data_IF_951577265975
#
_entry.id   IF_951577265975
#
_cell.length_a   1.000
_cell.length_b   1.000
_cell.length_c   1.000
_cell.angle_alpha   90.00
_cell.angle_beta   90.00
_cell.angle_gamma   90.00
#
_symmetry.space_group_name_H-M   'P 1'
#
loop_
_entity.id
_entity.type
_entity.pdbx_description
1 polymer ?
#
# COMPACT_ATOMS: atom_id res chain seq x y z
N UNK A 1 -1.22 -13.26 6.07
CA UNK A 1 -1.30 -11.59 6.78
C UNK A 1 -0.91 -10.47 5.22
N UNK A 2 0.10 -11.40 4.60
CA UNK A 2 0.94 -10.30 3.34
C UNK A 2 0.08 -10.26 1.95
N UNK A 3 -0.58 -10.78 1.28
CA UNK A 3 -1.67 -10.85 0.77
C UNK A 3 -2.88 -10.31 1.21
N UNK A 4 -3.32 -10.57 2.17
CA UNK A 4 -4.57 -9.04 2.38
C UNK A 4 -4.28 -7.79 2.63
N UNK A 5 -2.63 -7.80 3.21
CA UNK A 5 -2.24 -6.57 2.89
C UNK A 5 -2.55 -6.00 1.96
N UNK A 6 -1.79 -6.94 0.30
CA UNK A 6 -1.54 -6.10 -1.16
C UNK A 6 -2.82 -5.79 -1.64
N UNK A 7 -4.34 -7.05 -0.51
CA UNK A 7 -5.23 -6.17 -1.71
C UNK A 7 -6.18 -5.09 -0.93
N UNK A 8 -5.77 -4.76 0.37
CA UNK A 8 -6.18 -3.76 1.32
C UNK A 8 -6.45 -2.59 0.51
N UNK A 9 -5.82 -1.96 0.35
CA UNK A 9 -5.74 -0.46 -0.53
C UNK A 9 -6.63 -0.31 -1.98
N UNK A 10 -5.56 -1.27 -2.86
CA UNK A 10 -6.46 -1.52 -4.11
C UNK A 10 -7.99 -1.20 -3.62
N UNK A 11 -8.72 -2.40 -3.08
CA UNK A 11 -10.00 -2.77 -2.73
C UNK A 11 -10.54 -1.16 -2.30
N UNK A 12 -10.07 -0.80 -1.62
CA UNK A 12 -10.17 0.24 -0.54
C UNK A 12 -10.35 1.53 -1.16
N UNK A 13 -9.34 2.42 -2.34
CA UNK A 13 -9.64 2.73 -3.16
C UNK A 13 -10.56 2.38 -4.42
N UNK A 14 -10.88 1.02 -4.87
CA UNK A 14 -11.80 0.69 -5.61
C UNK A 14 -13.26 1.02 -5.01
N UNK A 15 -13.51 0.95 -3.72
CA UNK A 15 -14.56 1.51 -2.96
C UNK A 15 -14.64 2.73 -2.63
N UNK A 16 -13.74 3.40 -2.77
CA UNK A 16 -13.67 5.02 -2.00
C UNK A 16 -14.42 5.40 -3.62
N UNK A 17 -13.59 5.34 -5.05
CA UNK A 17 -13.69 5.47 -6.53
C UNK A 17 -15.46 5.16 -6.57
N UNK A 18 -16.11 4.10 -6.49
CA UNK A 18 -17.19 4.20 -6.33
C UNK A 18 -18.11 5.08 -5.80
N UNK A 19 -17.92 5.63 -4.99
CA UNK A 19 -18.46 6.53 -3.86
C UNK A 19 -18.21 8.00 -5.20
N UNK A 20 -16.96 8.25 -5.62
CA UNK A 20 -16.97 9.29 -6.44
C UNK A 20 -17.33 9.43 -7.50
N UNK A 21 -17.37 8.39 -8.38
CA UNK A 21 -17.24 8.40 -9.63
C UNK A 21 -18.92 7.28 -9.95
N UNK A 22 -19.08 7.02 -9.09
CA UNK A 22 -20.36 5.84 -9.42
C UNK A 22 -20.01 4.31 -10.10
N UNK A 23 -20.62 4.14 -10.70
CA UNK A 23 -20.11 2.09 -11.07
C UNK A 23 -19.59 2.49 -13.05
N UNK A 24 -18.81 3.18 -12.67
CA UNK A 24 -17.88 3.54 -14.16
C UNK A 24 -17.03 2.42 -13.83
N UNK A 25 -17.08 1.01 -15.00
CA UNK A 25 -15.90 -0.23 -14.63
C UNK A 25 -15.34 0.32 -14.44
N UNK A 26 -14.88 0.43 -15.67
CA UNK A 26 -13.35 1.54 -16.63
C UNK A 26 -12.36 2.40 -15.36
N UNK A 27 -13.57 3.39 -14.52
CA UNK A 27 -12.56 4.10 -13.34
C UNK A 27 -11.92 2.99 -12.24
N UNK A 28 -13.26 2.43 -12.02
CA UNK A 28 -12.72 1.68 -10.73
C UNK A 28 -11.76 0.19 -10.81
N UNK A 29 -11.55 -0.21 -12.11
CA UNK A 29 -11.13 -1.01 -12.80
C UNK A 29 -8.99 -0.25 -12.88
N UNK A 30 -9.40 0.83 -13.29
CA UNK A 30 -8.11 1.59 -13.81
C UNK A 30 -6.96 2.16 -12.34
N UNK A 31 -8.37 2.67 -11.02
CA UNK A 31 -7.80 3.10 -9.67
C UNK A 31 -7.39 1.97 -9.10
N UNK A 32 -7.82 0.39 -9.10
CA UNK A 32 -7.83 -0.75 -8.53
C UNK A 32 -6.34 -1.35 -9.14
N UNK A 33 -6.37 -1.29 -10.74
CA UNK A 33 -5.04 -1.15 -10.99
C UNK A 33 -3.93 -0.61 -10.67
N UNK A 34 -3.64 0.77 -10.82
CA UNK A 34 -2.92 1.27 -9.95
C UNK A 34 -2.43 1.53 -8.84
N UNK A 35 -3.48 1.09 -7.99
CA UNK A 35 -3.11 0.81 -6.41
C UNK A 35 -2.13 -0.42 -6.33
N UNK A 36 -2.79 -1.37 -7.21
CA UNK A 36 -2.07 -3.14 -6.87
C UNK A 36 -0.88 -3.07 -7.58
N UNK A 37 -0.19 -2.23 -8.38
CA UNK A 37 1.21 -2.19 -9.01
C UNK A 37 1.81 -1.90 -7.56
N UNK A 38 2.01 -1.03 -6.76
CA UNK A 38 2.35 -0.41 -5.67
C UNK A 38 2.84 -1.41 -4.86
N UNK A 39 1.38 -2.33 -4.53
CA UNK A 39 0.76 -2.87 -2.95
C UNK A 39 1.84 -4.81 -3.71
N UNK A 40 1.91 -4.80 -4.89
CA UNK A 40 2.44 -5.79 -5.48
C UNK A 40 3.81 -5.94 -5.30
N UNK A 41 4.41 -5.20 -5.95
CA UNK A 41 6.00 -4.31 -5.59
C UNK A 41 6.30 -4.49 -3.86
N UNK A 42 5.61 -3.84 -2.87
CA UNK A 42 5.74 -4.04 -1.35
C UNK A 42 5.37 -5.16 -1.21
N UNK A 43 4.84 -5.86 -1.56
CA UNK A 43 4.33 -7.36 -1.41
C UNK A 43 5.24 -8.09 -0.98
N UNK A 44 5.92 -8.37 -2.40
CA UNK A 44 6.95 -8.77 -2.66
C UNK A 44 8.41 -8.66 -2.15
N UNK A 45 8.70 -7.74 -1.57
CA UNK A 45 9.95 -7.08 -0.63
C UNK A 45 9.37 -7.70 0.76
N UNK A 46 8.13 -7.34 1.22
CA UNK A 46 7.60 -7.90 2.75
C UNK A 46 7.82 -9.33 2.10
N UNK A 47 8.01 -10.30 1.11
CA UNK A 47 8.07 -11.83 1.43
C UNK A 47 9.30 -11.97 1.33
N UNK A 48 10.14 -11.18 1.04
CA UNK A 48 11.91 -11.43 0.59
C UNK A 48 12.30 -11.45 2.34
N UNK A 49 11.78 -10.30 2.63
CA UNK A 49 12.16 -10.11 3.98
C UNK A 49 12.05 -10.88 5.02
N UNK A 50 10.68 -11.44 4.92
CA UNK A 50 10.14 -12.15 6.03
C UNK A 50 10.72 -13.61 5.87
N UNK A 51 11.12 -14.38 4.69
CA UNK A 51 11.94 -15.36 4.41
C UNK A 51 13.22 -15.55 5.28
N UNK A 52 13.77 -13.97 5.59
CA UNK A 52 15.09 -13.70 6.32
C UNK A 52 14.70 -13.50 7.61
N UNK A 53 13.86 -13.67 7.96
CA UNK A 53 13.29 -13.24 8.98
C UNK A 53 12.83 -14.34 10.12
N UNK A 54 12.40 -15.23 9.26
CA UNK A 54 11.80 -16.39 9.83
C UNK A 54 12.45 -17.59 9.75
N UNK A 55 14.39 -17.16 9.24
CA UNK A 55 15.23 -17.93 9.46
C UNK A 55 15.96 -17.70 10.42
N UNK A 56 15.92 -16.39 10.48
CA UNK A 56 16.63 -15.80 12.31
C UNK A 56 15.17 -15.82 13.40
N UNK A 57 14.30 -15.92 13.03
CA UNK A 57 13.68 -15.50 14.15
C UNK A 57 13.50 -14.66 15.11
N UNK A 58 13.97 -13.38 13.97
CA UNK A 58 13.68 -12.13 14.66
C UNK A 58 13.44 -11.00 13.21
N UNK A 59 12.65 -10.34 14.03
CA UNK A 59 12.30 -8.96 12.78
C UNK A 59 11.20 -9.53 11.55
N UNK A 60 10.29 -10.49 12.53
CA UNK A 60 9.00 -10.65 11.10
C UNK A 60 8.15 -9.38 11.33
N UNK A 61 7.86 -8.80 12.12
CA UNK A 61 7.03 -6.90 12.46
C UNK A 61 7.60 -6.36 11.18
N UNK A 62 9.15 -6.37 11.37
CA UNK A 62 9.72 -5.11 10.21
C UNK A 62 9.41 -5.56 9.10
N UNK A 63 9.84 -7.12 8.52
CA UNK A 63 9.56 -7.57 7.67
C UNK A 63 8.13 -7.42 6.55
N UNK A 64 7.20 -6.62 7.90
CA UNK A 64 5.74 -6.70 7.20
C UNK A 64 5.51 -5.20 6.90
N UNK A 65 6.25 -4.25 7.05
CA UNK A 65 5.86 -2.58 6.94
C UNK A 65 5.70 -2.41 5.92
N UNK A 66 6.82 -2.25 4.42
CA UNK A 66 6.89 -2.13 3.13
C UNK A 66 5.42 -2.47 2.76
N UNK A 67 4.61 -3.57 2.94
CA UNK A 67 3.18 -3.41 3.00
C UNK A 67 1.65 -3.14 3.67
N UNK A 68 1.93 -3.24 4.97
CA UNK A 68 1.27 -3.42 5.92
C UNK A 68 1.45 -1.64 5.89
N UNK A 69 2.21 -0.90 6.05
CA UNK A 69 2.19 1.15 6.60
C UNK A 69 1.47 1.14 5.07
N UNK A 70 1.68 1.53 4.14
CA UNK A 70 0.99 2.38 3.38
C UNK A 70 -0.07 1.49 2.89
N UNK A 71 -0.51 0.63 2.79
CA UNK A 71 -1.70 -0.19 2.36
C UNK A 71 -2.93 0.64 3.58
N UNK A 72 -2.39 0.37 5.00
CA UNK A 72 -3.41 1.19 6.02
C UNK A 72 -3.44 2.78 5.81
N UNK A 73 -2.39 3.23 5.73
CA UNK A 73 -2.24 4.51 5.71
C UNK A 73 -3.21 5.26 4.15
N UNK A 74 -2.64 4.26 3.11
CA UNK A 74 -3.36 4.82 1.53
C UNK A 74 -4.59 4.49 1.75
N UNK A 75 -5.32 3.02 2.59
CA UNK A 75 -6.62 3.39 2.29
C UNK A 75 -7.63 3.78 3.35
N UNK A 76 -7.23 4.50 4.29
CA UNK A 76 -7.84 5.56 4.91
C UNK A 76 -7.70 6.69 4.23
N UNK A 77 -6.71 7.16 3.90
CA UNK A 77 -6.79 8.43 3.22
C UNK A 77 -7.73 8.11 1.72
N UNK A 78 -7.80 7.25 1.21
CA UNK A 78 -8.94 6.99 0.25
C UNK A 78 -10.30 7.42 0.27
N UNK A 79 -10.00 6.46 1.81
CA UNK A 79 -11.80 6.55 2.02
C UNK A 79 -12.13 8.09 2.83
N UNK A 80 -11.18 8.93 3.65
CA UNK A 80 -11.46 10.21 4.06
C UNK A 80 -11.54 10.78 2.68
N UNK A 81 -10.94 11.00 1.38
CA UNK A 81 -11.07 11.91 0.43
C UNK A 81 -12.55 11.28 -0.58
N UNK A 82 -13.28 10.08 -0.14
CA UNK A 82 -14.34 10.02 -1.07
C UNK A 82 -15.50 10.73 -0.18
N UNK A 83 -15.44 10.95 0.82
CA UNK A 83 -16.35 11.77 1.91
C UNK A 83 -15.75 13.23 1.89
N UNK A 84 -14.54 13.68 2.02
CA UNK A 84 -13.94 14.87 1.74
C UNK A 84 -13.23 15.46 0.64
N UNK A 85 -13.68 15.44 -0.54
CA UNK A 85 -13.12 15.29 -2.28
C UNK A 85 -12.04 16.87 -2.14
N UNK A 86 -11.59 16.57 -2.97
CA UNK A 86 -10.62 17.80 -3.18
C UNK A 86 -11.51 19.60 -3.31
N UNK A 87 -10.98 20.30 -2.96
CA UNK A 87 -12.45 21.20 -3.22
C UNK A 87 -11.83 21.90 -4.75
N UNK A 88 -11.00 22.11 -5.11
CA UNK A 88 -9.91 22.58 -6.24
C UNK A 88 -9.93 21.54 -7.71
N UNK A 89 -9.71 20.14 -7.18
CA UNK A 89 -9.78 19.37 -8.61
C UNK A 89 -10.35 17.81 -7.88
N UNK A 90 -11.51 18.06 -7.44
CA UNK A 90 -11.92 16.11 -7.04
C UNK A 90 -11.64 15.00 -8.06
N UNK A 91 -11.22 14.10 -7.63
CA UNK A 91 -11.01 13.46 -8.60
C UNK A 91 -8.68 12.82 -8.69
N UNK A 92 -8.57 14.22 -8.71
CA UNK A 92 -7.11 14.06 -9.02
C UNK A 92 -6.20 13.00 -7.98
N UNK A 93 -6.46 13.29 -6.89
CA UNK A 93 -6.10 12.16 -5.68
C UNK A 93 -5.90 10.67 -6.37
N UNK A 94 -6.85 10.26 -7.21
CA UNK A 94 -6.55 8.93 -7.47
C UNK A 94 -5.74 8.55 -8.63
N UNK A 95 -4.65 9.65 -9.50
CA UNK A 95 -3.87 9.41 -10.03
C UNK A 95 -2.45 9.59 -9.31
N UNK A 96 -2.49 11.23 -8.92
CA UNK A 96 -1.35 11.41 -7.92
C UNK A 96 -1.17 10.35 -6.37
N UNK A 97 -2.00 9.65 -5.63
CA UNK A 97 -2.16 9.08 -4.89
C UNK A 97 -0.78 7.22 -4.88
N UNK A 98 -1.14 6.68 -5.57
CA UNK A 98 -0.30 5.92 -6.50
C UNK A 98 0.61 6.09 -6.55
N UNK A 99 1.65 7.69 -7.14
CA UNK A 99 1.98 7.88 -7.55
C UNK A 99 3.22 7.99 -6.21
N UNK A 100 2.24 8.59 -4.93
CA UNK A 100 2.70 9.03 -3.73
C UNK A 100 3.24 7.41 -2.71
N UNK A 101 2.26 6.59 -3.28
CA UNK A 101 2.70 5.53 -2.66
C UNK A 101 3.89 4.34 -3.20
N UNK A 102 3.73 4.97 -4.33
CA UNK A 102 5.54 4.11 -5.03
C UNK A 102 6.51 4.65 -4.18
N UNK A 103 6.63 5.96 -3.97
CA UNK A 103 7.75 6.45 -3.45
C UNK A 103 8.10 5.79 -1.69
N UNK A 104 6.24 5.83 -1.14
CA UNK A 104 6.37 5.59 0.27
C UNK A 104 6.80 4.05 0.29
N UNK A 105 6.07 2.92 -0.50
CA UNK A 105 6.78 1.51 -0.30
C UNK A 105 8.02 1.48 -0.73
N UNK A 106 8.83 2.31 -1.75
CA UNK A 106 10.69 2.21 -1.55
C UNK A 106 11.27 3.00 -0.23
N UNK A 107 10.71 4.03 0.36
CA UNK A 107 11.31 4.37 1.53
C UNK A 107 11.00 3.68 2.59
N UNK A 108 10.02 2.52 2.69
CA UNK A 108 9.66 1.87 3.78
C UNK A 108 10.43 0.36 3.45
N UNK A 109 10.84 -0.01 2.33
CA UNK A 109 11.86 -0.77 1.49
C UNK A 109 12.90 -1.05 2.43
N UNK A 110 13.60 0.13 2.48
CA UNK A 110 14.85 0.53 2.62
C UNK A 110 14.62 0.54 4.08
N UNK A 111 13.85 0.96 4.64
CA UNK A 111 14.24 1.48 6.60
C UNK A 111 13.45 -0.23 6.62
N UNK A 112 12.88 -0.99 6.49
CA UNK A 112 12.95 -2.31 6.78
C UNK A 112 13.62 -3.08 6.56
N UNK A 113 14.95 -3.27 5.33
CA UNK A 113 15.59 -4.09 4.71
C UNK A 113 16.57 -3.49 6.02
N UNK A 114 16.99 -2.61 6.31
CA UNK A 114 17.81 -2.15 7.41
C UNK A 114 17.51 -2.20 8.77
N UNK A 115 16.11 -2.07 9.45
CA UNK A 115 15.61 -2.98 10.50
C UNK A 115 15.73 -4.13 10.49
N UNK A 116 15.10 -4.94 9.65
CA UNK A 116 15.45 -6.31 9.50
C UNK A 116 16.98 -6.70 9.86
N UNK A 117 17.87 -6.13 8.86
CA UNK A 117 19.26 -5.98 9.42
C UNK A 117 19.79 -6.12 10.52
N UNK A 118 19.52 -5.21 11.55
CA UNK A 118 19.92 -4.75 12.70
C UNK A 118 19.47 -6.00 14.05
N UNK A 119 18.02 -6.26 13.57
CA UNK A 119 17.18 -6.75 14.34
C UNK A 119 17.80 -8.22 14.36
N UNK A 120 18.48 -8.96 13.38
CA UNK A 120 19.36 -10.27 13.21
C UNK A 120 19.94 -10.15 13.31
N UNK A 121 21.04 -9.07 13.53
CA UNK A 121 22.46 -8.88 14.66
C UNK A 121 22.63 -8.95 15.93
N UNK A 122 21.22 -8.95 16.62
CA UNK A 122 21.37 -9.04 18.20
C UNK A 122 20.38 -10.49 18.35
#
# INVERSE_FOLDING_TARGET
>A
MNLAGMLLLPVAASVAALIVFGTRSDTLLTVFALNLVPMLISGLVSWLLLRGAMRAGKGQGIALWPTLIPATLGAVWYLWRAFMPDPVAPGAEYIAGPQYLLMAVVLLSVVAWIGCRIARAR
#
